data_IF_604131055346
#
_entry.id   IF_604131055346
#
_cell.length_a   1.000
_cell.length_b   1.000
_cell.length_c   1.000
_cell.angle_alpha   90.00
_cell.angle_beta   90.00
_cell.angle_gamma   90.00
#
_symmetry.space_group_name_H-M   'P 1'
#
loop_
_entity.id
_entity.type
_entity.pdbx_description
1 polymer ?
#
# COMPACT_ATOMS: atom_id res chain seq x y z
N UNK A 1 -0.70 16.02 7.34
CA UNK A 1 -0.92 15.61 6.02
C UNK A 1 -0.60 16.19 4.78
N UNK A 2 -0.01 15.37 4.22
CA UNK A 2 0.66 15.83 3.11
C UNK A 2 -0.34 15.44 2.46
N UNK A 3 -1.04 16.53 1.37
CA UNK A 3 -2.10 16.05 0.69
C UNK A 3 -2.01 16.13 -1.01
N UNK A 4 -0.69 14.78 -0.71
CA UNK A 4 0.02 14.75 -2.25
C UNK A 4 -0.17 12.86 -2.53
N UNK A 5 -0.24 12.84 -3.71
CA UNK A 5 -0.32 11.46 -4.24
C UNK A 5 0.80 11.43 -5.08
N UNK A 6 1.09 9.87 -4.78
CA UNK A 6 2.48 9.22 -5.54
C UNK A 6 2.64 7.96 -5.96
N UNK A 7 2.85 8.02 -7.22
CA UNK A 7 2.72 6.72 -7.88
C UNK A 7 3.77 5.80 -7.44
N UNK A 8 3.74 5.03 -6.02
CA UNK A 8 4.76 4.25 -5.52
C UNK A 8 4.28 2.42 -6.09
N UNK A 9 5.91 1.65 -6.06
CA UNK A 9 6.01 0.36 -6.24
C UNK A 9 5.31 -0.49 -4.99
N UNK A 10 4.43 -1.28 -5.47
CA UNK A 10 3.88 -2.25 -4.82
C UNK A 10 5.02 -3.32 -3.98
N UNK A 11 5.75 -3.46 -3.27
CA UNK A 11 6.47 -4.73 -2.79
C UNK A 11 5.70 -6.18 -2.39
N UNK A 12 4.50 -6.09 -1.46
CA UNK A 12 3.73 -7.37 -1.29
C UNK A 12 2.33 -7.16 -0.68
N UNK A 13 1.52 -7.73 -1.22
CA UNK A 13 0.18 -8.20 -0.66
C UNK A 13 0.59 -8.35 1.17
N UNK A 14 -0.30 -8.00 2.03
CA UNK A 14 -0.23 -8.78 3.18
C UNK A 14 -1.55 -8.91 3.46
N UNK A 15 -2.83 -8.15 3.79
CA UNK A 15 -4.26 -8.63 4.09
C UNK A 15 -5.28 -8.53 3.15
N UNK A 16 -6.15 -9.52 2.35
CA UNK A 16 -7.10 -9.05 1.65
C UNK A 16 -7.93 -9.19 2.64
N UNK A 17 -9.21 -8.53 2.60
CA UNK A 17 -10.42 -8.54 3.93
C UNK A 17 -11.71 -9.90 3.41
N UNK A 18 -11.74 -10.44 1.90
CA UNK A 18 -12.32 -11.27 1.50
C UNK A 18 -12.14 -12.81 2.13
N UNK A 19 -10.69 -13.28 2.27
CA UNK A 19 -10.42 -14.61 2.24
C UNK A 19 -8.62 -14.26 2.37
N UNK A 20 -7.83 -14.92 3.41
CA UNK A 20 -6.89 -15.12 3.58
C UNK A 20 -6.22 -15.83 2.02
N UNK A 21 -7.05 -16.53 1.56
CA UNK A 21 -6.48 -17.34 0.03
C UNK A 21 -6.09 -16.45 -0.86
N UNK A 22 -7.08 -14.85 -1.07
CA UNK A 22 -6.84 -14.13 -1.65
C UNK A 22 -5.80 -13.42 -1.32
N UNK A 23 -4.95 -13.43 -0.31
CA UNK A 23 -4.16 -12.97 0.20
C UNK A 23 -2.61 -13.58 -0.82
N UNK A 24 -2.82 -14.75 -0.36
CA UNK A 24 -1.96 -15.43 -1.12
C UNK A 24 -1.80 -15.61 -2.52
N UNK A 25 -2.86 -15.31 -3.55
CA UNK A 25 -3.02 -15.17 -4.74
C UNK A 25 -2.60 -14.11 -4.97
N UNK A 26 -2.24 -12.93 -4.12
CA UNK A 26 -1.94 -11.44 -4.64
C UNK A 26 -2.85 -10.72 -5.40
N UNK A 27 -4.25 -11.23 -4.57
CA UNK A 27 -5.44 -10.60 -5.40
C UNK A 27 -5.59 -9.17 -4.58
N UNK A 28 -6.04 -7.68 -5.14
CA UNK A 28 -5.53 -6.81 -5.39
C UNK A 28 -7.36 -6.14 -4.95
N UNK A 29 -8.69 -6.58 -4.15
CA UNK A 29 -9.41 -5.92 -3.86
C UNK A 29 -9.29 -4.68 -3.14
N UNK A 30 -10.63 -3.97 -3.16
CA UNK A 30 -11.00 -2.68 -2.57
C UNK A 30 -10.65 -3.04 -0.67
N UNK A 31 -10.09 -2.33 0.07
CA UNK A 31 -9.68 -2.80 1.47
C UNK A 31 -8.53 -3.89 1.89
N UNK A 32 -7.90 -3.90 0.66
CA UNK A 32 -6.41 -4.90 0.65
C UNK A 32 -5.82 -4.23 1.10
N UNK A 33 -4.92 -4.46 2.03
CA UNK A 33 -3.54 -3.94 2.59
C UNK A 33 -2.50 -4.64 1.94
N UNK A 34 -1.62 -3.51 1.86
CA UNK A 34 -0.51 -3.81 0.72
C UNK A 34 0.75 -3.04 1.23
N UNK A 35 2.00 -3.48 1.16
CA UNK A 35 3.52 -2.88 1.41
C UNK A 35 4.14 -2.25 0.62
N UNK A 36 3.87 -0.96 0.22
CA UNK A 36 4.51 0.14 -0.78
C UNK A 36 5.87 0.50 -0.38
N UNK A 37 6.80 0.67 -1.73
CA UNK A 37 8.12 1.29 -0.83
C UNK A 37 7.72 2.83 -1.14
N UNK A 38 8.30 3.29 -0.17
CA UNK A 38 8.42 4.87 0.47
C UNK A 38 9.90 5.14 0.62
N UNK A 39 10.60 4.82 -0.37
CA UNK A 39 11.98 5.01 -0.39
C UNK A 39 12.41 6.47 -0.88
N UNK A 40 11.31 6.80 -1.99
CA UNK A 40 11.54 7.27 -2.90
C UNK A 40 11.21 9.14 -1.95
N UNK A 41 9.95 8.85 -0.60
CA UNK A 41 9.33 10.04 0.05
C UNK A 41 10.46 10.32 1.33
N UNK A 42 11.56 9.73 1.18
CA UNK A 42 12.85 9.88 2.56
C UNK A 42 12.00 10.09 3.53
N UNK A 43 11.64 9.46 4.08
CA UNK A 43 10.84 8.87 5.59
C UNK A 43 11.92 8.34 6.34
N UNK A 44 12.50 9.04 7.34
CA UNK A 44 12.96 8.83 8.31
C UNK A 44 12.47 8.63 9.52
N UNK A 45 12.75 7.60 10.68
CA UNK A 45 12.06 7.23 12.00
C UNK A 45 13.34 8.02 12.68
N UNK A 46 12.27 8.37 14.10
CA UNK A 46 12.97 9.49 14.89
C UNK A 46 14.66 8.75 15.01
N UNK A 47 15.17 7.48 14.86
CA UNK A 47 16.39 6.99 14.75
C UNK A 47 17.27 7.46 13.32
N UNK A 48 17.11 8.10 13.07
CA UNK A 48 17.58 8.48 11.80
C UNK A 48 17.65 7.18 11.02
N UNK A 49 16.91 6.28 10.60
CA UNK A 49 17.08 4.72 10.31
C UNK A 49 16.11 5.31 8.46
N UNK A 50 16.04 4.96 7.79
CA UNK A 50 15.61 5.29 6.38
C UNK A 50 14.62 4.08 6.41
N UNK A 51 13.02 4.60 6.13
CA UNK A 51 12.02 3.70 5.76
C UNK A 51 12.00 3.40 4.81
N UNK A 52 11.90 2.25 4.23
CA UNK A 52 11.82 1.65 2.50
C UNK A 52 10.46 0.93 2.50
N UNK A 53 10.12 0.86 3.34
CA UNK A 53 8.42 0.20 3.16
C UNK A 53 7.36 0.31 4.35
N UNK A 54 5.64 0.67 3.72
CA UNK A 54 5.11 1.24 4.99
C UNK A 54 3.48 0.49 4.18
N UNK A 55 2.39 0.36 5.18
CA UNK A 55 1.36 -0.38 4.72
C UNK A 55 0.80 0.76 3.95
N UNK A 56 -0.04 0.73 3.31
CA UNK A 56 -1.06 1.03 2.83
C UNK A 56 -2.02 0.68 2.37
N UNK A 57 -3.72 0.74 2.66
CA UNK A 57 -4.90 0.06 2.58
C UNK A 57 -5.70 0.57 0.97
N UNK A 58 -6.04 -0.06 -0.04
CA UNK A 58 -6.44 0.08 -1.14
C UNK A 58 -7.90 0.31 -1.02
N UNK A 59 -8.35 1.69 -1.63
CA UNK A 59 -9.42 2.97 -1.00
C UNK A 59 -10.71 2.36 -2.52
N UNK A 60 -9.62 1.80 -3.63
CA UNK A 60 -10.85 1.92 -4.63
C UNK A 60 -10.80 0.65 -4.93
N UNK A 61 -12.16 0.16 -6.30
CA UNK A 61 -11.61 -0.75 -6.64
C UNK A 61 -11.46 -1.06 -7.91
N UNK A 62 -10.16 -1.64 -8.07
CA UNK A 62 -8.88 -1.42 -9.42
C UNK A 62 -10.04 -2.71 -10.83
N UNK A 63 -10.39 -3.62 -10.09
CA UNK A 63 -11.17 -4.40 -11.33
C UNK A 63 -12.31 -3.21 -12.22
N UNK A 64 -12.32 -2.02 -11.38
CA UNK A 64 -13.32 -1.38 -12.52
C UNK A 64 -12.58 -0.30 -12.49
N UNK A 65 -11.85 0.20 -11.99
CA UNK A 65 -10.72 1.96 -12.05
C UNK A 65 -9.49 1.23 -13.07
N UNK A 66 -9.39 0.22 -13.11
CA UNK A 66 -7.91 -0.09 -14.06
C UNK A 66 -6.53 0.67 -13.49
N UNK A 67 -6.78 0.91 -11.95
CA UNK A 67 -5.49 2.14 -11.64
C UNK A 67 -5.91 1.13 -10.05
N UNK A 68 -4.65 1.38 -8.81
CA UNK A 68 -4.76 0.72 -7.89
C UNK A 68 -4.53 1.95 -7.04
N UNK A 69 -5.31 2.61 -6.00
CA UNK A 69 -5.54 3.77 -5.91
C UNK A 69 -5.76 3.42 -3.80
N UNK A 70 -4.56 3.75 -3.22
CA UNK A 70 -4.35 3.49 -1.69
C UNK A 70 -4.07 4.23 -0.89
N UNK A 71 -4.57 4.60 0.46
CA UNK A 71 -4.33 5.35 1.46
C UNK A 71 -3.02 4.38 2.45
N UNK A 72 -1.71 5.57 2.48
CA UNK A 72 -0.65 5.28 3.22
C UNK A 72 -1.75 5.00 4.88
N UNK A 73 -1.32 3.77 5.26
CA UNK A 73 -1.71 3.54 7.28
C UNK A 73 -0.64 4.80 7.81
N UNK A 74 -0.51 5.48 8.19
CA UNK A 74 -0.34 6.48 9.36
C UNK A 74 -0.50 6.13 11.06
#
# INVERSE_FOLDING_TARGET
DLKATFQLNILAVKKNPQSPMYTQLGVMTKGTVIEVNVSELGMVTTGGKVVFGKYAQITNNPENDGCINAVLLV
#
